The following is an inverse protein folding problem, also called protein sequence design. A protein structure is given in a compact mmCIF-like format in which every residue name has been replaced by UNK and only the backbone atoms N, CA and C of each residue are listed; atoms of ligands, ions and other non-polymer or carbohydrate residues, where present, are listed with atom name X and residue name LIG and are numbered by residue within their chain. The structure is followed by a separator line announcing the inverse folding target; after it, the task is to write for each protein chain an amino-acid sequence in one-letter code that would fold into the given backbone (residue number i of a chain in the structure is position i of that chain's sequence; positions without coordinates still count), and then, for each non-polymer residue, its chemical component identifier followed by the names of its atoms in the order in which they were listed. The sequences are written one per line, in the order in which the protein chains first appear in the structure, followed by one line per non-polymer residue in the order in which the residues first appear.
data_IF_263395818471
#
_entry.id   IF_263395818471
#
_cell.length_a   1.000
_cell.length_b   1.000
_cell.length_c   1.000
_cell.angle_alpha   90.00
_cell.angle_beta   90.00
_cell.angle_gamma   90.00
#
_symmetry.space_group_name_H-M   'P 1'
#
loop_
_entity.id
_entity.type
_entity.pdbx_description
1 polymer ?
#
# COMPACT_ATOMS: atom_id res chain seq x y z
N UNK A 1 7.24 4.48 18.73
CA UNK A 1 6.14 5.35 17.85
C UNK A 1 6.88 6.31 17.32
N UNK A 2 6.70 6.63 16.16
CA UNK A 2 7.30 7.77 15.63
C UNK A 2 6.19 8.48 14.59
N UNK A 3 5.72 9.87 15.22
CA UNK A 3 4.84 10.86 15.09
C UNK A 3 5.76 11.21 13.81
N UNK A 4 4.55 11.34 12.63
CA UNK A 4 4.98 12.77 11.36
C UNK A 4 4.10 13.38 11.54
N UNK A 5 4.04 14.82 11.01
CA UNK A 5 3.50 16.04 11.04
C UNK A 5 3.01 15.82 9.50
N UNK A 6 2.24 15.86 8.80
CA UNK A 6 1.84 16.39 7.54
C UNK A 6 0.69 17.38 7.45
N UNK A 7 1.06 18.29 6.35
CA UNK A 7 0.34 18.91 5.80
C UNK A 7 0.02 18.67 4.39
N UNK A 8 -0.13 19.99 3.85
CA UNK A 8 -0.94 20.13 2.19
C UNK A 8 0.24 21.07 2.29
N UNK A 9 1.19 20.98 0.67
CA UNK A 9 1.89 22.23 0.40
C UNK A 9 1.61 22.50 -0.94
N UNK A 10 1.85 23.99 -1.36
CA UNK A 10 1.95 24.63 -2.09
C UNK A 10 2.69 24.03 -3.83
N UNK A 11 2.42 23.71 -4.99
CA UNK A 11 3.13 22.86 -5.92
C UNK A 11 4.34 24.17 -5.64
N UNK A 12 3.95 25.11 -5.60
CA UNK A 12 5.53 25.92 -5.83
C UNK A 12 6.23 26.33 -4.30
N UNK A 13 6.22 25.62 -3.20
CA UNK A 13 6.67 25.37 -2.10
C UNK A 13 7.93 24.15 -2.47
N UNK A 14 9.12 24.48 -1.57
CA UNK A 14 10.23 23.45 -1.65
C UNK A 14 9.87 22.35 -0.72
N UNK A 15 9.15 21.25 -1.16
CA UNK A 15 9.32 20.39 -0.09
C UNK A 15 10.39 19.13 -0.65
N UNK A 16 11.52 18.79 0.81
CA UNK A 16 12.51 17.65 0.42
C UNK A 16 11.75 16.30 0.66
N UNK A 17 12.54 15.69 -0.34
CA UNK A 17 12.29 14.57 -0.93
C UNK A 17 11.79 13.43 0.54
N UNK A 18 12.53 13.54 1.30
CA UNK A 18 12.49 12.92 2.99
C UNK A 18 10.87 13.54 4.06
N UNK A 19 10.47 14.77 3.34
CA UNK A 19 9.38 15.04 4.02
C UNK A 19 8.05 14.66 3.64
N UNK A 20 7.97 14.35 2.17
CA UNK A 20 6.73 13.48 1.36
C UNK A 20 6.23 12.50 2.19
N UNK A 21 4.81 12.91 2.38
CA UNK A 21 4.42 11.62 2.89
C UNK A 21 4.49 10.26 2.47
N UNK A 22 4.36 10.36 1.20
CA UNK A 22 4.99 9.31 0.50
C UNK A 22 6.42 8.36 0.82
N UNK A 23 7.39 9.09 1.21
CA UNK A 23 8.78 8.95 1.65
C UNK A 23 8.55 8.58 3.26
N UNK A 24 7.69 9.16 4.34
CA UNK A 24 7.32 8.37 4.86
C UNK A 24 6.59 7.04 5.20
N UNK A 25 5.83 6.66 4.37
CA UNK A 25 4.59 5.57 3.80
C UNK A 25 5.97 4.48 3.71
N UNK A 26 6.80 5.00 2.87
CA UNK A 26 7.93 4.26 2.12
C UNK A 26 8.89 3.44 3.29
N UNK A 27 9.42 4.73 4.02
CA UNK A 27 10.03 3.75 5.33
C UNK A 27 9.51 2.86 5.94
N UNK A 28 8.35 3.07 6.64
CA UNK A 28 7.24 2.05 7.12
C UNK A 28 7.24 0.98 6.63
N UNK A 29 7.06 0.78 5.38
CA UNK A 29 7.02 -0.38 4.43
C UNK A 29 8.15 -1.35 4.02
N UNK A 30 9.16 -0.53 4.51
CA UNK A 30 10.54 -1.40 4.53
C UNK A 30 11.11 -1.64 6.13
N UNK A 31 10.60 -1.25 6.84
CA UNK A 31 11.08 -0.75 8.68
C UNK A 31 11.09 -3.12 8.49
N UNK A 32 12.07 -3.03 8.85
CA UNK A 32 12.59 -4.35 9.18
C UNK A 32 12.05 -4.64 10.75
N UNK A 33 10.58 -4.97 10.87
CA UNK A 33 9.56 -5.89 11.88
C UNK A 33 9.66 -7.14 11.85
N UNK A 34 9.38 -8.24 12.89
CA UNK A 34 9.32 -8.91 13.03
C UNK A 34 7.59 -9.35 12.18
N UNK A 35 7.18 -10.36 11.93
CA UNK A 35 5.78 -10.53 11.00
C UNK A 35 5.18 -11.14 11.90
N UNK A 36 4.65 -11.30 12.71
CA UNK A 36 3.27 -12.13 13.57
C UNK A 36 2.92 -13.39 12.61
N UNK A 37 2.66 -14.03 13.40
CA UNK A 37 2.57 -15.40 12.35
C UNK A 37 0.98 -15.77 12.03
N UNK A 38 0.09 -14.72 12.89
CA UNK A 38 -1.49 -14.81 12.47
C UNK A 38 -1.61 -13.75 11.08
N UNK A 39 -0.68 -12.55 11.20
CA UNK A 39 -0.22 -11.67 9.82
C UNK A 39 0.22 -12.45 8.69
N UNK A 40 0.97 -13.32 8.79
CA UNK A 40 1.88 -14.53 7.88
C UNK A 40 0.57 -14.96 7.20
N UNK A 41 -0.14 -15.74 8.50
CA UNK A 41 -1.35 -16.37 7.58
C UNK A 41 -2.56 -15.55 6.39
N UNK A 42 -2.59 -14.26 7.49
CA UNK A 42 -3.70 -13.92 6.37
C UNK A 42 -2.87 -13.01 5.25
N UNK A 43 -1.99 -12.72 5.12
CA UNK A 43 -1.10 -12.26 3.94
C UNK A 43 -1.10 -13.70 3.08
N UNK A 44 -0.80 -14.71 3.58
CA UNK A 44 -0.83 -15.67 2.46
C UNK A 44 -2.23 -16.53 1.90
N UNK A 45 -2.97 -15.85 2.61
CA UNK A 45 -4.58 -16.07 2.20
C UNK A 45 -5.04 -14.60 1.61
N UNK A 46 -5.23 -13.72 1.52
CA UNK A 46 -5.29 -12.52 0.65
C UNK A 46 -4.79 -12.90 -0.64
N UNK A 47 -3.47 -13.32 -0.99
CA UNK A 47 -2.60 -13.66 -2.12
C UNK A 47 -3.37 -14.65 -3.01
N UNK A 48 -3.73 -15.87 -2.32
CA UNK A 48 -4.52 -17.09 -2.34
C UNK A 48 -6.18 -16.58 -2.91
N UNK A 49 -6.76 -15.51 -2.38
CA UNK A 49 -8.16 -14.55 -2.52
C UNK A 49 -7.60 -14.24 -3.67
N UNK A 50 -7.21 -13.28 -3.98
CA UNK A 50 -6.88 -12.26 -5.05
C UNK A 50 -6.63 -12.90 -6.30
N UNK A 51 -5.90 -14.09 -6.20
CA UNK A 51 -5.79 -15.11 -7.03
C UNK A 51 -6.60 -15.80 -7.91
N UNK A 52 -7.53 -16.19 -6.99
CA UNK A 52 -8.70 -17.17 -7.34
C UNK A 52 -10.00 -16.16 -7.95
N UNK A 53 -9.97 -15.13 -7.62
CA UNK A 53 -10.63 -13.78 -8.18
C UNK A 53 -10.00 -13.55 -9.48
N UNK A 54 -8.82 -13.09 -9.78
CA UNK A 54 -8.10 -13.02 -11.05
C UNK A 54 -8.33 -13.80 -11.81
N UNK A 55 -8.30 -15.03 -11.29
CA UNK A 55 -8.45 -16.52 -12.55
C UNK A 55 -10.60 -16.53 -12.78
N UNK A 56 -10.80 -16.50 -11.85
CA UNK A 56 -12.13 -16.57 -12.35
C UNK A 56 -12.97 -15.37 -13.13
N UNK A 57 -12.12 -14.44 -12.70
CA UNK A 57 -12.44 -13.05 -13.86
C UNK A 57 -11.74 -13.11 -14.98
N UNK A 58 -11.06 -13.76 -15.35
CA UNK A 58 -10.19 -13.12 -16.52
C UNK A 58 -10.88 -13.39 -18.35
N UNK A 59 -11.82 -14.20 -18.20
CA UNK A 59 -13.12 -14.14 -19.38
C UNK A 59 -14.02 -12.62 -19.45
N UNK A 60 -14.08 -11.93 -18.14
CA UNK A 60 -15.15 -11.20 -17.92
C UNK A 60 -14.59 -9.76 -18.22
N UNK A 61 -15.80 -8.98 -18.92
CA UNK A 61 -15.25 -7.51 -19.14
C UNK A 61 -14.93 -6.81 -17.79
N UNK A 62 -14.25 -5.48 -18.26
CA UNK A 62 -13.65 -5.26 -16.95
C UNK A 62 -15.52 -4.16 -16.76
N UNK A 63 -15.77 -4.41 -14.95
CA UNK A 63 -16.56 -3.19 -14.67
C UNK A 63 -16.55 -1.73 -15.06
N UNK A 64 -17.61 -1.03 -15.24
CA UNK A 64 -17.82 0.20 -15.92
C UNK A 64 -16.33 0.96 -15.11
N UNK A 65 -16.35 0.97 -13.97
CA UNK A 65 -15.44 1.83 -12.99
C UNK A 65 -13.87 1.93 -12.79
N UNK A 66 -14.21 0.50 -13.97
CA UNK A 66 -12.28 0.21 -14.46
C UNK A 66 -11.93 0.54 -15.72
N UNK A 67 -12.83 1.39 -16.56
CA UNK A 67 -12.78 1.99 -17.80
C UNK A 67 -12.63 3.22 -17.64
#
# INVERSE_FOLDING_TARGET
MINHEVRTYKSSEKLAHEDQLAYKMAEVAVDPVPVDADVQDMVINRVIDNAAVAAASVHRKAPTSAR
#
